data_IF_200036487675
#
_entry.id   IF_200036487675
#
_cell.length_a   1.000
_cell.length_b   1.000
_cell.length_c   1.000
_cell.angle_alpha   90.00
_cell.angle_beta   90.00
_cell.angle_gamma   90.00
#
_symmetry.space_group_name_H-M   'P 1'
#
loop_
_entity.id
_entity.type
_entity.pdbx_description
1 polymer ?
#
# COMPACT_ATOMS: atom_id res chain seq x y z
N UNK A 1 -9.58 8.53 -15.07
CA UNK A 1 -9.51 8.53 -13.68
C UNK A 1 -9.26 7.11 -12.99
N UNK A 2 -8.31 7.03 -12.18
CA UNK A 2 -8.36 5.79 -11.80
C UNK A 2 -8.69 5.86 -10.58
N UNK A 3 -9.73 4.72 -9.75
CA UNK A 3 -9.78 5.02 -7.89
C UNK A 3 -9.01 3.85 -7.15
N UNK A 4 -8.57 4.44 -6.62
CA UNK A 4 -7.69 3.77 -5.49
C UNK A 4 -8.57 2.80 -4.57
N UNK A 5 -10.04 3.69 -3.87
CA UNK A 5 -10.62 2.87 -3.09
C UNK A 5 -11.37 2.58 -4.38
N UNK A 6 -12.20 1.01 -4.70
CA UNK A 6 -13.42 1.15 -5.43
C UNK A 6 -14.32 1.71 -5.54
N UNK A 7 -15.38 1.80 -6.64
CA UNK A 7 -16.46 2.92 -5.75
C UNK A 7 -17.42 1.91 -5.34
N UNK A 8 -17.61 0.63 -5.31
CA UNK A 8 -18.50 -0.69 -4.96
C UNK A 8 -18.51 -0.37 -3.19
N UNK A 9 -16.82 0.31 -2.67
CA UNK A 9 -16.98 0.70 -1.50
C UNK A 9 -17.54 2.49 -0.89
N UNK A 10 -17.07 3.15 -1.90
CA UNK A 10 -17.26 4.65 -1.56
C UNK A 10 -18.74 4.19 -1.72
N UNK A 11 -19.58 3.88 -2.81
CA UNK A 11 -20.90 4.57 -3.16
C UNK A 11 -21.96 3.82 -1.66
N UNK A 12 -21.27 2.91 -0.98
CA UNK A 12 -22.00 2.35 0.24
C UNK A 12 -21.71 3.49 1.35
N UNK A 13 -20.52 4.72 1.31
CA UNK A 13 -20.54 5.50 2.74
C UNK A 13 -21.10 7.16 2.11
N UNK A 14 -22.03 6.64 0.77
CA UNK A 14 -22.69 8.19 0.23
C UNK A 14 -23.90 7.85 0.94
N UNK A 15 -24.52 9.23 1.18
CA UNK A 15 -25.63 9.76 1.71
C UNK A 15 -26.83 9.15 0.01
N UNK A 16 -28.25 8.99 0.38
CA UNK A 16 -29.12 8.71 -0.80
C UNK A 16 -28.69 9.93 -1.93
N UNK A 17 -28.45 11.19 -1.92
CA UNK A 17 -28.30 11.62 -3.26
C UNK A 17 -26.52 11.23 -4.15
N UNK A 18 -26.38 10.75 -2.99
CA UNK A 18 -24.88 9.88 -4.14
C UNK A 18 -23.90 10.73 -3.37
N UNK A 19 -23.62 11.46 -2.76
CA UNK A 19 -23.08 12.21 -2.04
C UNK A 19 -22.32 11.94 -1.00
N UNK A 20 -20.84 12.76 -0.55
CA UNK A 20 -20.00 12.15 0.85
C UNK A 20 -19.37 13.35 1.66
N UNK A 21 -19.48 12.99 2.34
CA UNK A 21 -18.90 14.09 3.67
C UNK A 21 -17.07 14.04 3.09
N UNK A 22 -16.45 14.73 3.43
CA UNK A 22 -14.92 13.98 4.21
C UNK A 22 -14.20 15.16 5.25
N UNK A 23 -14.12 15.04 6.02
CA UNK A 23 -12.60 15.32 7.27
C UNK A 23 -11.16 15.67 6.11
N UNK A 24 -10.95 16.88 6.01
CA UNK A 24 -9.53 16.99 5.46
C UNK A 24 -8.45 17.80 6.86
N UNK A 25 -7.58 16.31 6.93
CA UNK A 25 -6.58 16.83 7.96
C UNK A 25 -5.75 17.95 7.35
N UNK A 26 -5.49 18.31 6.21
CA UNK A 26 -4.93 19.10 5.83
C UNK A 26 -5.30 20.45 6.12
N UNK A 27 -6.67 21.01 5.82
CA UNK A 27 -7.37 21.85 6.46
C UNK A 27 -7.93 21.95 7.63
N UNK A 28 -8.07 20.80 8.53
CA UNK A 28 -8.43 20.62 9.70
C UNK A 28 -9.96 21.10 9.43
N UNK A 29 -10.77 20.32 8.69
CA UNK A 29 -11.96 20.84 8.02
C UNK A 29 -12.78 19.79 7.61
N UNK A 30 -13.97 19.72 8.07
CA UNK A 30 -15.35 19.23 7.35
C UNK A 30 -15.94 19.41 5.92
N UNK A 31 -15.51 19.50 5.12
CA UNK A 31 -16.01 19.55 3.59
C UNK A 31 -17.35 20.00 3.56
N UNK A 32 -18.06 20.47 2.79
CA UNK A 32 -19.37 20.55 2.05
C UNK A 32 -19.97 18.82 1.77
N UNK A 33 -20.82 18.24 1.27
CA UNK A 33 -21.30 17.22 0.64
C UNK A 33 -21.41 16.84 -1.02
N UNK A 34 -19.88 16.14 -1.24
CA UNK A 34 -19.84 16.40 -2.68
C UNK A 34 -19.82 14.79 -3.25
N UNK A 35 -20.21 15.12 -4.62
CA UNK A 35 -20.27 13.72 -5.15
C UNK A 35 -19.08 12.34 -4.95
N UNK A 36 -19.94 11.44 -4.28
CA UNK A 36 -18.63 10.09 -4.15
C UNK A 36 -17.88 9.92 -5.16
N UNK A 37 -18.47 9.64 -6.99
CA UNK A 37 -17.74 9.35 -7.79
C UNK A 37 -16.64 9.96 -8.24
N UNK A 38 -16.55 11.52 -7.63
CA UNK A 38 -14.97 11.94 -7.85
C UNK A 38 -14.13 12.31 -6.76
N UNK A 39 -14.48 11.35 -5.98
CA UNK A 39 -13.61 11.19 -4.66
C UNK A 39 -12.76 9.72 -5.12
N UNK A 40 -11.46 9.81 -4.08
CA UNK A 40 -10.72 8.46 -4.04
C UNK A 40 -10.37 8.12 -5.55
N UNK A 41 -10.05 8.83 -5.79
CA UNK A 41 -9.07 8.89 -7.34
C UNK A 41 -8.25 9.61 -7.85
N UNK A 42 -7.45 9.52 -8.66
CA UNK A 42 -5.85 10.04 -9.39
C UNK A 42 -6.06 10.15 -10.88
N UNK A 43 -5.79 10.80 -11.44
CA UNK A 43 -5.67 10.63 -13.07
C UNK A 43 -3.89 10.29 -13.16
N UNK A 44 -4.06 8.92 -14.12
CA UNK A 44 -2.86 8.09 -14.48
C UNK A 44 -1.76 7.90 -13.02
N UNK A 45 -3.18 7.18 -11.80
CA UNK A 45 -2.82 6.56 -10.89
C UNK A 45 -2.26 5.01 -10.84
N UNK A 46 -3.04 4.36 -12.30
CA UNK A 46 -2.27 3.19 -12.94
C UNK A 46 -2.01 3.41 -14.38
N UNK A 47 -1.19 2.40 -14.66
CA UNK A 47 -0.67 2.25 -16.35
C UNK A 47 -1.66 2.27 -17.41
N UNK A 48 -1.72 2.61 -18.68
CA UNK A 48 -2.78 2.45 -19.65
C UNK A 48 -1.92 0.99 -20.24
N UNK A 49 -1.14 0.31 -20.07
CA UNK A 49 -0.33 -0.55 -20.89
C UNK A 49 -0.86 -1.63 -20.32
N UNK A 50 -1.15 -2.68 -21.30
CA UNK A 50 -1.52 -3.89 -20.90
C UNK A 50 -1.07 -4.64 -19.53
N UNK A 51 -1.20 -5.76 -19.59
CA UNK A 51 -0.37 -6.78 -18.36
C UNK A 51 0.55 -7.38 -18.97
N UNK A 52 0.59 -7.66 -20.36
CA UNK A 52 1.56 -8.26 -20.97
C UNK A 52 2.91 -7.43 -21.14
N UNK A 53 2.63 -6.15 -21.59
CA UNK A 53 3.46 -4.63 -21.61
C UNK A 53 4.28 -4.93 -20.15
N UNK A 54 3.16 -4.80 -18.58
CA UNK A 54 4.07 -4.24 -17.98
C UNK A 54 4.91 -5.82 -17.35
N UNK A 55 4.56 -6.48 -18.01
CA UNK A 55 5.29 -7.74 -17.50
C UNK A 55 6.34 -7.53 -18.41
N UNK A 56 6.84 -7.44 -19.56
CA UNK A 56 7.72 -7.47 -20.02
C UNK A 56 8.79 -6.21 -20.02
N UNK A 57 8.06 -5.59 -19.79
CA UNK A 57 8.92 -4.13 -19.25
C UNK A 57 9.48 -4.48 -17.61
N UNK A 58 9.08 -5.45 -17.02
CA UNK A 58 9.26 -6.18 -15.28
C UNK A 58 9.35 -7.38 -15.73
N UNK A 59 10.45 -7.86 -15.88
CA UNK A 59 10.60 -9.11 -16.51
C UNK A 59 10.57 -10.36 -14.97
N UNK A 60 10.99 -9.60 -14.07
CA UNK A 60 11.29 -10.37 -12.52
C UNK A 60 10.03 -10.61 -12.07
N UNK A 61 8.63 -10.19 -12.43
CA UNK A 61 7.54 -9.42 -11.86
C UNK A 61 6.85 -10.87 -12.18
N UNK A 62 5.42 -11.61 -10.85
CA UNK A 62 4.73 -12.53 -11.24
C UNK A 62 3.54 -12.24 -11.13
N UNK A 63 2.96 -12.21 -12.17
CA UNK A 63 1.55 -11.81 -12.32
C UNK A 63 0.87 -12.72 -10.74
N UNK A 64 0.05 -12.07 -10.16
CA UNK A 64 -1.34 -12.59 -9.59
C UNK A 64 -2.14 -13.24 -10.08
N UNK A 65 -2.30 -14.28 -9.94
CA UNK A 65 -3.63 -15.82 -10.58
C UNK A 65 -4.78 -14.79 -10.81
N UNK A 66 -5.25 -13.42 -9.83
CA UNK A 66 -6.11 -12.94 -10.34
C UNK A 66 -6.20 -12.11 -11.63
N UNK A 67 -5.30 -11.80 -12.00
CA UNK A 67 -5.67 -11.08 -12.94
C UNK A 67 -4.97 -11.67 -14.46
N UNK A 68 -6.25 -12.34 -14.90
CA UNK A 68 -6.69 -13.10 -15.98
C UNK A 68 -6.29 -12.43 -17.33
N UNK A 69 -6.50 -11.57 -17.47
CA UNK A 69 -6.53 -11.19 -18.72
C UNK A 69 -5.42 -10.51 -19.17
N UNK A 70 -4.28 -10.77 -19.68
CA UNK A 70 -3.11 -10.11 -19.68
C UNK A 70 -2.91 -9.24 -20.59
N UNK A 71 -3.72 -9.31 -21.63
CA UNK A 71 -4.03 -8.29 -23.09
C UNK A 71 -4.84 -7.32 -22.63
N UNK A 72 -5.20 -6.92 -21.01
CA UNK A 72 -6.02 -5.84 -20.54
C UNK A 72 -5.15 -5.07 -19.99
N UNK A 73 -5.50 -3.61 -19.42
CA UNK A 73 -4.92 -3.18 -18.44
C UNK A 73 -5.17 -3.30 -17.43
N UNK A 74 -4.38 -3.00 -16.32
CA UNK A 74 -4.45 -3.62 -15.00
C UNK A 74 -6.09 -2.79 -14.28
N UNK A 75 -6.17 -1.65 -14.73
CA UNK A 75 -7.55 -0.90 -14.11
C UNK A 75 -8.64 -1.82 -15.08
N UNK A 76 -8.80 -2.40 -15.75
CA UNK A 76 -9.68 -3.45 -16.40
C UNK A 76 -9.74 -4.95 -15.77
N UNK A 77 -8.70 -5.20 -15.24
CA UNK A 77 -8.66 -6.27 -14.29
C UNK A 77 -8.66 -6.63 -12.88
N UNK A 78 -8.23 -5.27 -12.71
CA UNK A 78 -9.11 -4.84 -11.50
C UNK A 78 -10.90 -4.69 -11.31
N UNK A 79 -11.27 -4.29 -11.95
CA UNK A 79 -12.70 -4.24 -12.47
C UNK A 79 -13.59 -5.10 -12.73
N UNK A 80 -13.11 -6.18 -13.40
CA UNK A 80 -13.91 -7.21 -13.93
C UNK A 80 -13.39 -8.56 -12.96
N UNK A 81 -12.19 -8.84 -12.80
CA UNK A 81 -11.81 -9.96 -11.89
C UNK A 81 -11.99 -9.49 -10.33
N UNK A 82 -11.81 -8.78 -9.49
CA UNK A 82 -11.34 -8.02 -8.57
C UNK A 82 -12.62 -7.37 -7.52
N UNK A 83 -13.29 -6.27 -8.42
CA UNK A 83 -14.31 -5.36 -8.14
C UNK A 83 -15.78 -5.84 -8.23
N UNK A 84 -16.01 -6.76 -9.19
CA UNK A 84 -17.13 -7.35 -9.35
C UNK A 84 -17.27 -8.73 -8.84
N UNK A 85 -16.14 -9.45 -8.51
CA UNK A 85 -16.75 -11.01 -7.66
C UNK A 85 -17.04 -9.67 -5.96
N UNK A 86 -16.26 -9.32 -5.65
CA UNK A 86 -16.44 -8.80 -4.34
C UNK A 86 -17.48 -7.80 -4.30
N UNK A 87 -17.95 -7.53 -4.55
CA UNK A 87 -19.77 -6.73 -5.02
C UNK A 87 -20.54 -7.73 -4.69
N UNK A 88 -20.69 -8.98 -5.78
CA UNK A 88 -21.57 -9.40 -5.97
C UNK A 88 -21.86 -10.64 -4.31
N UNK A 89 -19.65 -10.56 -3.75
CA UNK A 89 -20.49 -11.74 -1.76
C UNK A 89 -20.93 -10.57 -1.61
N UNK A 90 -20.58 -9.07 -1.50
CA UNK A 90 -20.92 -7.75 -0.48
C UNK A 90 -22.78 -7.87 -0.96
N UNK A 91 -23.12 -7.25 -1.65
CA UNK A 91 -24.70 -7.56 -1.60
C UNK A 91 -25.14 -8.78 -1.21
N UNK A 92 -25.04 -10.10 -0.88
CA UNK A 92 -24.99 -11.02 -0.77
C UNK A 92 -24.97 -10.98 0.96
N UNK A 93 -24.04 -10.49 1.59
CA UNK A 93 -23.93 -10.43 2.87
C UNK A 93 -24.28 -10.03 3.79
N UNK A 94 -24.30 -8.19 3.14
CA UNK A 94 -24.85 -7.14 4.08
C UNK A 94 -26.01 -6.89 4.53
N UNK A 95 -27.08 -7.27 3.49
CA UNK A 95 -28.27 -7.22 3.93
C UNK A 95 -28.55 -7.97 4.97
N UNK A 96 -28.61 -9.23 5.48
CA UNK A 96 -28.71 -10.14 6.42
C UNK A 96 -27.76 -10.13 7.75
N UNK A 97 -26.76 -9.29 7.47
CA UNK A 97 -25.65 -9.23 8.31
C UNK A 97 -26.57 -7.79 8.99
N UNK A 98 -26.87 -6.74 8.17
CA UNK A 98 -27.74 -5.39 9.28
C UNK A 98 -29.02 -6.28 9.93
N UNK A 99 -29.69 -6.66 9.35
CA UNK A 99 -31.36 -7.64 9.28
C UNK A 99 -30.83 -8.11 10.71
N UNK A 100 -29.61 -8.61 11.41
CA UNK A 100 -29.46 -9.74 12.37
C UNK A 100 -29.45 -11.07 11.77
N UNK A 101 -29.64 -11.62 10.71
CA UNK A 101 -30.00 -12.79 10.39
C UNK A 101 -29.03 -13.68 9.90
N UNK A 102 -29.32 -14.48 10.19
CA UNK A 102 -27.64 -15.93 9.80
C UNK A 102 -27.35 -16.08 8.52
N UNK A 103 -26.32 -15.50 8.31
CA UNK A 103 -25.75 -15.65 6.80
C UNK A 103 -24.54 -17.17 6.45
N UNK A 104 -24.04 -17.09 5.71
CA UNK A 104 -22.87 -18.26 5.39
C UNK A 104 -22.03 -17.81 4.41
N UNK A 105 -20.98 -17.49 4.62
CA UNK A 105 -19.49 -17.22 4.17
C UNK A 105 -18.93 -18.53 3.39
N UNK A 106 -19.07 -18.82 2.49
CA UNK A 106 -18.46 -20.28 1.72
C UNK A 106 -16.67 -19.29 1.68
N UNK A 107 -16.10 -21.08 1.95
CA UNK A 107 -14.41 -20.89 2.32
C UNK A 107 -13.91 -20.20 1.24
N UNK A 108 -14.60 -20.28 -0.65
CA UNK A 108 -14.25 -19.10 -1.19
C UNK A 108 -14.46 -18.41 -1.52
N UNK A 109 -14.95 -17.46 -0.84
CA UNK A 109 -15.55 -16.53 -0.84
C UNK A 109 -14.76 -15.83 0.02
N UNK A 110 -14.54 -16.73 1.56
CA UNK A 110 -13.52 -15.89 2.69
C UNK A 110 -12.19 -15.96 1.83
N UNK A 111 -11.67 -16.63 1.30
CA UNK A 111 -10.87 -17.08 0.88
C UNK A 111 -10.43 -15.79 -0.62
N UNK A 112 -11.38 -15.11 -1.24
CA UNK A 112 -11.26 -14.16 -2.04
C UNK A 112 -11.74 -12.53 -1.09
N UNK A 113 -12.05 -12.55 -0.07
CA UNK A 113 -12.37 -11.63 0.56
C UNK A 113 -10.25 -11.40 0.91
N UNK A 114 -10.02 -12.63 1.54
CA UNK A 114 -8.39 -11.97 1.94
C UNK A 114 -7.49 -11.84 1.11
N UNK A 115 -8.00 -12.22 -0.35
CA UNK A 115 -7.27 -12.03 -1.12
C UNK A 115 -7.25 -10.20 -1.71
N UNK A 116 -8.77 -9.95 -1.85
CA UNK A 116 -8.90 -8.81 -2.08
C UNK A 116 -8.18 -7.34 -0.93
N UNK A 117 -8.10 -8.12 0.18
CA UNK A 117 -7.74 -7.55 1.60
C UNK A 117 -6.11 -7.25 1.07
N UNK A 118 -5.27 -8.40 0.51
CA UNK A 118 -3.74 -7.81 0.00
C UNK A 118 -4.08 -7.16 -1.27
N UNK A 119 -4.65 -6.96 -2.14
CA UNK A 119 -4.98 -6.47 -3.39
C UNK A 119 -4.78 -4.50 -2.86
N UNK A 120 -5.63 -4.64 -2.47
CA UNK A 120 -6.28 -3.28 -1.50
C UNK A 120 -5.00 -2.57 -0.96
N UNK A 121 -4.59 -3.25 -0.01
CA UNK A 121 -3.30 -2.80 0.77
C UNK A 121 -2.20 -2.10 -0.19
N UNK A 122 -1.67 -2.94 -1.16
CA UNK A 122 -0.55 -2.59 -2.44
C UNK A 122 -1.16 -1.51 -3.07
N UNK A 123 -2.43 -1.30 -3.78
CA UNK A 123 -3.02 -0.78 -4.35
C UNK A 123 -3.30 0.57 -3.57
N UNK A 124 -3.15 1.33 -2.37
CA UNK A 124 -3.72 2.58 -1.87
C UNK A 124 -2.29 3.58 -2.17
N UNK A 125 -3.17 4.67 -1.74
CA UNK A 125 -2.24 6.23 -2.34
C UNK A 125 -0.47 5.72 -0.77
N UNK A 126 -1.04 5.49 0.24
CA UNK A 126 -0.13 5.22 1.14
C UNK A 126 1.07 4.39 0.72
N UNK A 127 0.72 3.07 0.19
CA UNK A 127 1.54 2.20 -0.29
C UNK A 127 2.60 2.58 -1.03
N UNK A 128 1.87 3.73 -2.08
CA UNK A 128 3.11 3.90 -3.61
C UNK A 128 3.55 4.89 -2.63
N UNK A 129 3.39 5.66 -1.60
CA UNK A 129 4.41 6.62 -1.14
C UNK A 129 5.37 5.72 -0.09
N UNK A 130 4.69 5.09 0.52
CA UNK A 130 5.74 4.16 1.23
C UNK A 130 6.80 3.57 0.00
N UNK A 131 6.14 3.39 -0.84
CA UNK A 131 7.46 2.77 -2.20
C UNK A 131 7.94 3.64 -2.27
N UNK A 132 7.61 5.27 -2.63
CA UNK A 132 8.32 6.33 -3.05
C UNK A 132 10.00 6.74 -1.95
N UNK A 133 9.34 6.68 -0.92
CA UNK A 133 10.51 6.81 0.50
C UNK A 133 10.94 5.64 0.77
N UNK A 134 10.64 4.22 0.89
CA UNK A 134 11.85 3.13 0.92
C UNK A 134 12.63 3.30 -0.74
N UNK A 135 12.02 3.47 -1.43
CA UNK A 135 13.16 3.55 -2.93
C UNK A 135 14.11 4.86 -2.47
N UNK A 136 13.47 6.11 -2.22
CA UNK A 136 14.45 7.49 -1.67
C UNK A 136 15.64 6.52 -1.08
N UNK A 137 15.21 6.10 0.57
CA UNK A 137 16.54 5.61 1.03
C UNK A 137 17.62 4.21 0.52
N UNK A 138 16.97 3.71 -0.60
CA UNK A 138 17.40 2.63 -1.03
C UNK A 138 18.95 3.38 -2.55
N UNK A 139 18.14 4.91 -2.87
CA UNK A 139 18.78 5.51 -3.84
C UNK A 139 20.27 6.75 -2.85
N UNK A 140 19.80 6.95 -1.61
CA UNK A 140 20.91 7.72 -0.78
C UNK A 140 22.13 6.56 -0.28
N UNK A 141 22.08 5.18 -0.46
CA UNK A 141 23.23 4.32 -0.14
C UNK A 141 24.53 4.73 -1.15
N UNK A 142 23.96 4.61 -2.73
CA UNK A 142 25.67 4.76 -4.00
C UNK A 142 25.64 6.83 -3.17
N UNK A 143 24.88 7.52 -2.96
CA UNK A 143 25.64 8.91 -2.72
C UNK A 143 25.99 8.79 -1.27
N UNK A 144 25.47 8.02 0.11
CA UNK A 144 26.26 7.98 1.42
C UNK A 144 27.41 7.35 0.74
N UNK A 145 27.54 5.99 0.12
CA UNK A 145 29.00 5.80 -0.29
C UNK A 145 29.87 6.61 -0.76
N UNK A 146 29.25 7.74 -1.87
CA UNK A 146 30.30 8.59 -2.41
C UNK A 146 30.60 9.66 -1.76
N UNK A 147 29.76 10.08 -0.48
CA UNK A 147 30.15 11.15 0.26
C UNK A 147 30.91 10.94 1.44
N UNK A 148 30.84 9.81 1.68
CA UNK A 148 31.68 8.87 2.72
C UNK A 148 33.24 8.60 1.78
N UNK A 149 33.35 8.42 0.89
CA UNK A 149 34.70 8.12 0.14
C UNK A 149 35.42 9.90 -0.16
N UNK A 150 34.14 10.81 -0.35
CA UNK A 150 34.67 12.44 -0.92
C UNK A 150 35.23 12.68 0.55
N UNK A 151 34.27 12.43 1.56
CA UNK A 151 34.53 13.57 3.10
C UNK A 151 35.80 12.53 4.37
N UNK A 152 35.97 11.32 3.45
CA UNK A 152 37.18 11.28 4.74
C UNK A 152 38.52 11.95 4.81
N UNK A 153 38.70 12.72 5.37
CA UNK A 153 39.76 13.24 5.59
C UNK A 153 40.46 12.24 6.63
N UNK A 154 41.70 11.50 6.49
CA UNK A 154 42.88 10.66 7.07
C UNK A 154 42.72 10.04 8.50
N UNK A 155 41.15 9.04 8.72
CA UNK A 155 41.62 8.17 9.70
C UNK A 155 40.53 7.18 9.70
N UNK A 156 41.05 5.63 9.22
CA UNK A 156 40.56 4.53 8.86
C UNK A 156 39.61 4.29 7.54
N UNK A 157 40.45 3.01 7.33
CA UNK A 157 39.61 2.88 5.82
C UNK A 157 38.06 1.85 6.24
N UNK A 158 37.33 3.13 5.97
CA UNK A 158 35.60 2.28 6.41
C UNK A 158 35.47 1.43 6.35
N UNK A 159 35.00 0.08 7.39
CA UNK A 159 34.47 -1.35 6.49
C UNK A 159 33.44 -1.33 6.12
N UNK A 160 33.96 -0.92 4.36
CA UNK A 160 32.71 -0.78 3.43
C UNK A 160 32.10 -2.28 3.33
N UNK A 161 32.57 -3.24 3.58
CA UNK A 161 31.53 -4.06 3.91
C UNK A 161 30.35 -4.46 5.08
N UNK A 162 30.98 -3.88 6.07
CA UNK A 162 29.94 -3.57 7.56
C UNK A 162 28.76 -2.78 6.62
N UNK A 163 28.83 -1.62 6.12
CA UNK A 163 27.92 -0.40 5.59
C UNK A 163 27.32 -0.93 4.52
N UNK A 164 27.55 -2.02 3.83
CA UNK A 164 27.07 -2.60 2.59
C UNK A 164 26.27 -3.67 3.17
N UNK A 165 26.45 -4.35 4.20
CA UNK A 165 25.79 -5.54 5.15
C UNK A 165 24.55 -4.85 5.84
N UNK A 166 25.03 -3.61 6.34
CA UNK A 166 23.89 -2.56 7.50
C UNK A 166 22.82 -2.59 6.92
N UNK A 167 23.10 -1.85 5.62
CA UNK A 167 22.45 -0.82 4.29
C UNK A 167 21.29 -1.70 3.36
N UNK A 168 21.73 -3.20 3.65
CA UNK A 168 21.35 -3.94 2.44
C UNK A 168 20.16 -4.47 3.06
N UNK A 169 19.87 -4.34 4.10
CA UNK A 169 18.81 -5.12 5.10
C UNK A 169 17.40 -4.88 4.55
N UNK A 170 17.29 -3.66 3.70
CA UNK A 170 16.07 -2.85 3.29
C UNK A 170 15.91 -3.06 1.99
N UNK A 171 16.75 -2.73 1.38
CA UNK A 171 16.83 -3.22 -0.18
C UNK A 171 15.81 -3.53 -1.03
N UNK A 172 14.98 -3.42 -2.14
CA UNK A 172 14.73 -4.05 -2.93
C UNK A 172 15.70 -5.04 -4.10
N UNK A 173 15.35 -5.68 -4.72
CA UNK A 173 15.89 -6.55 -5.83
C UNK A 173 16.42 -5.93 -6.56
N UNK A 174 16.55 -4.64 -7.02
CA UNK A 174 17.22 -3.78 -8.13
C UNK A 174 18.25 -3.45 -7.64
N UNK A 175 18.00 -2.61 -6.17
CA UNK A 175 19.23 -2.29 -5.88
C UNK A 175 20.25 -2.92 -5.16
N UNK A 176 19.73 -4.74 -4.42
CA UNK A 176 20.90 -5.58 -4.37
C UNK A 176 21.33 -5.87 -5.69
N UNK A 177 20.77 -6.07 -6.88
CA UNK A 177 21.56 -6.27 -7.86
C UNK A 177 22.78 -5.30 -7.95
N UNK A 178 22.61 -4.14 -8.31
CA UNK A 178 23.96 -2.76 -8.37
C UNK A 178 24.89 -2.74 -7.03
N UNK A 179 23.94 -3.26 -5.98
CA UNK A 179 25.14 -2.85 -5.04
C UNK A 179 26.27 -4.39 -4.95
N UNK A 180 25.20 -5.68 -5.56
CA UNK A 180 26.71 -6.85 -6.04
C UNK A 180 27.07 -6.53 -7.55
N UNK A 181 26.62 -5.95 -8.07
CA UNK A 181 27.78 -4.68 -9.17
C UNK A 181 28.85 -3.89 -8.50
N UNK A 182 28.67 -3.45 -7.79
CA UNK A 182 29.41 -2.73 -7.38
C UNK A 182 30.57 -3.57 -6.88
N UNK A 183 30.39 -4.75 -5.83
CA UNK A 183 31.11 -5.18 -5.14
C UNK A 183 32.08 -6.08 -6.33
N UNK A 184 31.25 -6.24 -6.71
CA UNK A 184 32.09 -7.04 -8.36
C UNK A 184 32.95 -5.99 -8.96
N UNK A 185 32.59 -5.18 -9.07
CA UNK A 185 33.73 -3.99 -9.82
C UNK A 185 35.23 -4.03 -8.78
N UNK A 186 34.34 -3.56 -7.60
CA UNK A 186 35.42 -3.39 -5.76
C UNK A 186 36.77 -4.41 -5.96
N UNK A 187 35.89 -5.88 -6.17
CA UNK A 187 36.80 -6.80 -6.14
C UNK A 187 37.64 -7.38 -7.15
N UNK A 188 37.65 -6.89 -8.47
CA UNK A 188 38.39 -6.49 -9.80
C UNK A 188 39.39 -5.67 -9.68
N UNK A 189 38.94 -4.55 -9.05
CA UNK A 189 39.82 -3.41 -9.05
C UNK A 189 40.11 -2.71 -7.82
N UNK A 190 41.05 -3.56 -7.06
CA UNK A 190 41.33 -2.82 -5.42
C UNK A 190 41.66 -1.43 -5.31
N UNK A 191 42.19 -0.90 -5.90
CA UNK A 191 42.65 0.20 -6.32
C UNK A 191 41.54 1.55 -6.59
N UNK A 192 40.50 0.77 -7.14
CA UNK A 192 39.53 1.60 -8.11
C UNK A 192 39.03 2.92 -6.64
N UNK A 193 38.82 3.10 -5.12
CA UNK A 193 38.63 3.51 -4.37
C UNK A 193 39.51 5.09 -4.44
N UNK A 194 40.91 4.27 -4.22
CA UNK A 194 42.05 5.13 -4.23
C UNK A 194 42.15 6.42 -5.24
N UNK A 195 42.13 5.40 -7.09
CA UNK A 195 42.05 6.15 -8.19
C UNK A 195 40.46 7.13 -8.39
N UNK A 196 39.67 7.07 -8.19
CA UNK A 196 38.11 7.78 -7.48
C UNK A 196 38.95 9.05 -6.64
N UNK A 197 39.87 8.95 -5.65
CA UNK A 197 39.89 9.89 -4.72
C UNK A 197 40.86 10.97 -5.15
N UNK A 198 42.00 10.12 -6.25
CA UNK A 198 42.92 11.24 -6.51
C UNK A 198 42.66 11.99 -7.76
N UNK A 199 41.56 11.54 -8.46
CA UNK A 199 41.46 12.16 -10.12
C UNK A 199 39.98 12.77 -9.94
N UNK A 200 39.98 14.26 -9.61
CA UNK A 200 38.86 15.17 -9.99
C UNK A 200 37.86 14.98 -11.15
N UNK A 201 38.04 14.03 -12.79
CA UNK A 201 37.94 14.82 -13.28
C UNK A 201 36.48 12.95 -13.37
N UNK A 202 37.50 11.93 -12.19
CA UNK A 202 36.52 10.88 -12.04
C UNK A 202 35.63 11.11 -11.00
N UNK A 203 35.56 12.16 -10.36
CA UNK A 203 34.74 12.45 -9.37
C UNK A 203 33.21 13.20 -10.07
N UNK A 204 33.82 14.35 -10.87
CA UNK A 204 33.00 15.08 -11.81
C UNK A 204 32.03 14.10 -12.99
N UNK A 205 32.87 12.68 -13.56
CA UNK A 205 32.01 11.82 -14.05
C UNK A 205 30.87 10.56 -13.17
N UNK A 206 31.40 10.64 -12.11
CA UNK A 206 30.40 10.10 -10.97
C UNK A 206 29.33 10.69 -10.09
N UNK A 207 29.64 12.15 -10.02
CA UNK A 207 29.00 13.18 -10.11
C UNK A 207 27.36 13.45 -10.83
N UNK A 208 28.48 13.17 -12.24
CA UNK A 208 27.06 13.52 -13.29
C UNK A 208 26.38 12.13 -13.58
N UNK A 209 27.01 10.94 -13.56
CA UNK A 209 26.42 10.07 -13.59
C UNK A 209 25.24 9.41 -12.24
N UNK A 210 25.97 9.73 -10.94
CA UNK A 210 24.83 9.68 -9.86
C UNK A 210 23.36 10.78 -10.32
N UNK A 211 23.75 11.89 -10.57
CA UNK A 211 22.66 12.65 -10.76
C UNK A 211 21.63 12.42 -12.02
N UNK A 212 22.26 11.84 -13.15
CA UNK A 212 21.44 11.09 -14.52
C UNK A 212 20.62 10.00 -13.75
N UNK A 213 21.37 9.46 -12.99
CA UNK A 213 20.59 7.56 -12.08
C UNK A 213 19.52 8.80 -11.35
N UNK A 214 19.85 9.93 -10.56
CA UNK A 214 18.87 10.11 -9.44
C UNK A 214 17.44 10.73 -10.58
N UNK A 215 17.61 11.32 -11.93
CA UNK A 215 16.88 11.95 -12.48
C UNK A 215 15.74 11.03 -13.42
N UNK A 216 16.50 9.71 -13.28
CA UNK A 216 16.39 8.78 -14.23
C UNK A 216 15.04 7.86 -13.25
N UNK A 217 15.60 7.78 -11.78
CA UNK A 217 14.77 7.22 -10.82
C UNK A 217 13.85 7.94 -10.60
N UNK A 218 13.58 8.85 -10.22
CA UNK A 218 12.56 10.03 -10.11
C UNK A 218 11.62 9.49 -11.28
N UNK A 219 11.64 10.34 -12.15
CA UNK A 219 11.03 9.59 -13.12
C UNK A 219 10.34 8.36 -13.15
N UNK A 220 10.89 7.11 -12.91
CA UNK A 220 10.60 5.79 -12.76
C UNK A 220 9.86 5.85 -11.47
N UNK A 221 9.99 6.13 -10.56
CA UNK A 221 9.34 6.15 -9.16
C UNK A 221 8.04 6.67 -9.26
N UNK A 222 7.83 7.98 -9.86
CA UNK A 222 6.90 8.68 -10.54
C UNK A 222 5.61 7.45 -11.38
N UNK A 223 6.16 6.71 -12.13
CA UNK A 223 5.85 6.02 -13.33
C UNK A 223 4.80 5.24 -12.60
N UNK A 224 3.38 5.47 -13.29
CA UNK A 224 2.28 4.77 -13.30
C UNK A 224 2.51 3.09 -13.71
N UNK A 225 3.48 3.11 -14.30
CA UNK A 225 4.12 1.45 -14.91
C UNK A 225 4.60 0.84 -14.06
N UNK A 226 5.16 1.19 -12.74
CA UNK A 226 5.89 1.00 -11.40
C UNK A 226 5.28 0.54 -10.54
N UNK A 227 4.07 1.12 -10.13
CA UNK A 227 2.99 1.18 -9.16
C UNK A 227 1.91 0.17 -9.62
N UNK A 228 1.74 0.30 -11.12
CA UNK A 228 1.18 -0.67 -11.53
C UNK A 228 1.36 -2.07 -11.40
N UNK A 229 3.07 -2.52 -11.61
CA UNK A 229 3.95 -3.88 -11.33
C UNK A 229 4.02 -4.42 -9.72
N UNK A 230 3.77 -3.40 -9.24
CA UNK A 230 3.97 -3.67 -7.45
C UNK A 230 2.36 -3.87 -7.16
N UNK A 231 1.46 -3.62 -7.90
CA UNK A 231 0.02 -4.17 -7.96
C UNK A 231 -0.07 -5.18 -7.81
N UNK A 232 0.08 -5.85 -9.29
CA UNK A 232 -0.11 -6.77 -10.06
C UNK A 232 0.69 -8.04 -9.85
N UNK A 233 1.77 -7.82 -9.02
CA UNK A 233 3.10 -8.27 -8.10
C UNK A 233 2.45 -9.30 -7.16
N UNK A 234 2.25 -11.12 -7.42
CA UNK A 234 1.76 -11.99 -6.45
C UNK A 234 3.60 -11.65 -5.33
N UNK A 235 4.52 -11.82 -5.52
CA UNK A 235 5.07 -11.33 -4.72
C UNK A 235 5.33 -10.59 -3.75
N UNK A 236 4.64 -9.54 -3.95
CA UNK A 236 3.55 -8.12 -2.97
C UNK A 236 2.46 -8.51 -2.41
N UNK A 237 1.62 -9.07 -3.23
CA UNK A 237 0.08 -8.87 -3.07
C UNK A 237 0.38 -10.33 -1.93
N UNK A 238 0.29 -11.57 -2.57
CA UNK A 238 0.35 -12.73 -1.75
C UNK A 238 1.02 -12.87 -0.21
N UNK A 239 1.99 -11.79 -0.04
CA UNK A 239 2.62 -12.03 1.09
C UNK A 239 2.36 -10.90 2.57
N UNK A 240 1.69 -10.30 2.01
CA UNK A 240 0.80 -8.85 3.09
C UNK A 240 0.30 -9.74 4.54
N UNK A 241 -0.62 -10.82 4.18
CA UNK A 241 -1.19 -11.30 5.43
C UNK A 241 -0.21 -12.78 5.95
N UNK A 242 0.88 -13.22 4.91
CA UNK A 242 1.39 -14.33 5.37
C UNK A 242 2.76 -13.36 6.47
N UNK A 243 3.18 -12.81 5.67
CA UNK A 243 4.35 -11.96 6.80
C UNK A 243 3.98 -11.78 8.04
N UNK A 244 2.78 -11.38 8.02
CA UNK A 244 2.41 -10.85 9.55
C UNK A 244 1.61 -11.99 10.43
N UNK A 245 1.61 -13.18 9.60
CA UNK A 245 0.75 -14.06 10.78
C UNK A 245 -0.37 -13.95 10.74
N UNK A 246 -1.25 -13.14 9.27
CA UNK A 246 -2.21 -12.69 9.33
C UNK A 246 -3.35 -13.85 8.25
N UNK A 247 -2.31 -14.72 8.04
CA UNK A 247 -3.12 -15.83 6.54
C UNK A 247 -4.15 -16.47 7.43
N UNK A 248 -3.94 -17.15 8.32
CA UNK A 248 -4.54 -18.00 9.39
C UNK A 248 -5.68 -17.48 9.97
N UNK A 249 -5.92 -16.21 10.32
CA UNK A 249 -7.14 -15.39 11.05
C UNK A 249 -8.19 -15.63 10.34
N UNK A 250 -9.64 -15.59 11.20
CA UNK A 250 -10.77 -15.63 10.31
C UNK A 250 -11.13 -13.90 9.71
N UNK A 251 -12.27 -14.15 8.98
CA UNK A 251 -12.53 -13.03 8.75
C UNK A 251 -13.98 -13.08 9.65
N UNK A 252 -13.91 -11.57 10.74
CA UNK A 252 -14.96 -11.08 11.24
C UNK A 252 -15.72 -10.76 11.14
N UNK A 253 -17.23 -10.36 11.02
CA UNK A 253 -17.80 -9.03 10.63
C UNK A 253 -18.48 -8.39 12.21
N UNK A 254 -18.11 -6.86 11.90
CA UNK A 254 -18.56 -5.81 13.09
C UNK A 254 -19.77 -5.25 12.91
N UNK A 255 -20.95 -5.46 13.48
CA UNK A 255 -21.81 -4.75 13.16
C UNK A 255 -22.11 -3.56 14.22
N UNK A 256 -22.26 -2.47 13.73
CA UNK A 256 -22.37 -1.25 14.39
C UNK A 256 -23.94 -1.02 14.11
N UNK A 257 -24.45 -0.91 15.73
CA UNK A 257 -25.71 -0.76 15.85
C UNK A 257 -25.99 1.22 15.98
N UNK A 258 -24.74 1.26 16.84
CA UNK A 258 -24.70 2.45 17.35
C UNK A 258 -25.32 3.60 16.16
N UNK A 259 -25.73 4.77 16.76
CA UNK A 259 -26.28 5.83 15.53
C UNK A 259 -24.60 6.73 14.73
N UNK A 260 -23.63 6.76 15.39
CA UNK A 260 -22.14 6.90 14.83
C UNK A 260 -21.79 5.76 13.52
N UNK A 261 -21.92 6.07 12.80
CA UNK A 261 -21.40 5.39 11.63
C UNK A 261 -19.75 5.29 11.67
N UNK A 262 -19.44 4.02 11.14
CA UNK A 262 -17.84 3.91 10.80
C UNK A 262 -17.51 4.72 9.79
N UNK A 263 -16.19 5.14 9.94
CA UNK A 263 -15.79 6.15 8.80
C UNK A 263 -14.58 5.17 7.17
N UNK A 264 -14.79 5.62 6.58
CA UNK A 264 -14.03 5.30 5.48
C UNK A 264 -12.34 6.15 5.15
N UNK A 265 -11.41 5.37 5.05
CA UNK A 265 -9.98 6.25 5.14
C UNK A 265 -9.56 5.80 3.72
N UNK A 266 -8.99 7.08 3.14
CA UNK A 266 -8.22 7.08 1.71
C UNK A 266 -7.23 6.11 1.72
N UNK A 267 -6.86 4.98 2.70
CA UNK A 267 -6.37 4.23 2.35
C UNK A 267 -6.98 3.19 2.45
N UNK A 268 -8.58 2.82 2.43
CA UNK A 268 -9.37 1.93 2.02
C UNK A 268 -9.20 0.59 2.98
N UNK A 269 -8.09 0.33 4.27
CA UNK A 269 -8.23 -0.68 4.89
C UNK A 269 -7.52 0.18 6.64
N UNK A 270 -7.41 -0.41 7.27
CA UNK A 270 -6.43 -0.03 8.49
C UNK A 270 -6.06 -1.07 9.38
N UNK A 271 -4.92 -1.19 9.42
CA UNK A 271 -3.89 -1.97 10.50
C UNK A 271 -3.49 -1.50 11.86
N UNK A 272 -3.66 -2.39 12.47
CA UNK A 272 -3.69 -2.04 13.93
C UNK A 272 -3.13 -2.86 14.62
N UNK A 273 -2.54 -2.36 15.66
CA UNK A 273 -1.79 -2.59 16.67
C UNK A 273 -2.19 -2.88 18.04
N UNK A 274 -3.53 -3.64 18.32
CA UNK A 274 -4.59 -4.13 19.57
C UNK A 274 -2.76 -4.53 20.95
N UNK A 275 -2.98 -3.63 22.37
CA UNK A 275 -2.27 -4.13 22.85
C UNK A 275 -2.98 -4.82 23.98
N UNK A 276 -2.84 -6.11 24.35
CA UNK A 276 -3.91 -6.97 25.48
C UNK A 276 -3.02 -7.67 26.77
N UNK A 277 -2.45 -6.60 27.69
CA UNK A 277 -1.52 -6.41 28.47
C UNK A 277 -0.14 -6.64 27.82
N UNK A 278 0.38 -8.03 27.99
CA UNK A 278 2.02 -8.34 27.35
C UNK A 278 1.88 -8.47 25.93
N UNK A 279 0.69 -8.51 25.13
CA UNK A 279 0.52 -9.23 23.87
C UNK A 279 -0.04 -8.57 23.20
N UNK A 280 1.00 -7.99 21.99
CA UNK A 280 0.69 -7.20 20.54
C UNK A 280 -0.57 -8.03 19.92
N UNK A 281 -1.74 -7.91 19.41
CA UNK A 281 -2.22 -8.62 18.09
C UNK A 281 -2.22 -7.53 17.40
N UNK A 282 -2.14 -7.81 15.92
CA UNK A 282 -2.26 -7.05 14.95
C UNK A 282 -3.65 -7.78 14.58
N UNK A 283 -4.52 -6.62 14.05
CA UNK A 283 -5.84 -6.89 13.27
C UNK A 283 -5.46 -5.81 12.21
N UNK A 284 -6.35 -6.47 10.79
CA UNK A 284 -6.93 -5.37 9.63
C UNK A 284 -8.20 -5.29 9.82
N UNK A 285 -8.51 -4.44 9.79
CA UNK A 285 -10.09 -3.64 9.62
C UNK A 285 -10.21 -3.19 7.58
N UNK A 286 -11.26 -3.60 6.89
CA UNK A 286 -11.91 -3.01 6.01
C UNK A 286 -13.15 -2.57 6.31
N UNK A 287 -13.68 -1.05 6.55
CA UNK A 287 -14.40 -0.87 5.95
C UNK A 287 -15.65 -1.51 5.21
N UNK A 288 -16.68 -1.66 4.78
CA UNK A 288 -17.48 -2.44 3.46
C UNK A 288 -18.84 -1.44 3.42
N UNK A 289 -19.20 -1.23 5.03
CA UNK A 289 -20.41 0.01 4.97
C UNK A 289 -20.27 0.80 5.99
N UNK A 290 -21.27 1.54 6.45
CA UNK A 290 -21.14 2.51 7.59
C UNK A 290 -21.65 1.84 9.09
N UNK A 291 -22.36 1.00 8.63
CA UNK A 291 -22.38 0.38 9.64
C UNK A 291 -21.91 -1.43 9.92
N UNK A 292 -21.01 -1.52 9.11
CA UNK A 292 -20.17 -3.28 9.05
C UNK A 292 -18.70 -3.32 8.72
N UNK A 293 -17.65 -3.71 9.14
CA UNK A 293 -16.16 -3.83 9.34
C UNK A 293 -15.69 -5.35 8.60
N UNK A 294 -15.38 -5.60 7.73
CA UNK A 294 -15.00 -6.92 8.20
C UNK A 294 -13.55 -6.46 8.75
N UNK A 295 -13.04 -7.82 9.79
CA UNK A 295 -12.08 -7.94 10.55
C UNK A 295 -10.97 -8.65 10.05
N UNK A 296 -9.80 -9.08 10.15
CA UNK A 296 -8.87 -9.65 10.29
C UNK A 296 -8.70 -10.76 11.49
N UNK A 297 -9.40 -11.39 12.53
CA UNK A 297 -8.81 -11.73 14.09
C UNK A 297 -9.15 -13.09 13.87
N UNK A 298 -8.67 -13.35 15.46
CA UNK A 298 -8.05 -14.76 15.88
C UNK A 298 -9.63 -15.03 16.08
N UNK A 299 -11.00 -14.44 16.25
CA UNK A 299 -11.98 -14.54 16.61
C UNK A 299 -13.02 -14.76 15.36
N UNK A 300 -13.65 -15.84 15.34
CA UNK A 300 -14.55 -16.13 13.24
C UNK A 300 -16.24 -15.49 13.97
N UNK A 301 -16.61 -15.26 15.35
CA UNK A 301 -17.98 -14.74 15.70
C UNK A 301 -18.03 -13.11 15.11
N UNK A 302 -19.33 -12.85 14.52
CA UNK A 302 -20.36 -11.89 14.63
C UNK A 302 -19.86 -10.76 15.79
N UNK A 303 -19.44 -9.95 15.55
CA UNK A 303 -18.98 -8.93 16.94
C UNK A 303 -20.07 -7.73 17.06
N UNK A 304 -21.05 -7.37 17.67
CA UNK A 304 -21.53 -6.18 17.58
C UNK A 304 -20.79 -4.91 18.19
N UNK A 305 -20.32 -4.00 17.43
CA UNK A 305 -19.51 -2.89 18.41
C UNK A 305 -20.70 -2.00 19.24
N UNK A 306 -20.33 -1.64 19.99
CA UNK A 306 -20.90 -0.26 21.52
C UNK A 306 -19.89 1.20 20.56
N UNK A 307 -20.87 1.91 21.02
CA UNK A 307 -20.46 3.16 20.86
C UNK A 307 -18.91 3.77 20.92
N UNK A 308 -18.44 2.89 21.87
CA UNK A 308 -16.85 3.06 22.88
C UNK A 308 -16.40 2.87 21.44
N UNK A 309 -16.07 1.42 20.99
CA UNK A 309 -15.21 0.55 20.06
C UNK A 309 -15.95 1.89 18.66
N UNK A 310 -16.90 2.32 18.62
CA UNK A 310 -17.42 3.38 16.84
C UNK A 310 -16.03 4.03 17.36
N UNK A 311 -16.25 5.24 18.07
CA UNK A 311 -15.70 6.28 18.54
C UNK A 311 -13.95 5.94 18.13
N UNK A 312 -13.32 4.74 18.92
CA UNK A 312 -12.15 4.71 18.78
C UNK A 312 -11.43 4.04 17.32
N UNK A 313 -12.06 3.40 17.01
CA UNK A 313 -12.33 2.65 15.22
C UNK A 313 -11.86 4.29 14.47
N UNK A 314 -13.03 5.08 14.56
CA UNK A 314 -12.80 6.19 13.60
C UNK A 314 -11.89 7.06 14.25
N UNK A 315 -11.32 7.59 15.06
CA UNK A 315 -10.42 8.43 15.86
C UNK A 315 -8.95 7.18 15.03
N UNK A 316 -8.54 5.89 15.56
CA UNK A 316 -7.68 5.41 15.12
C UNK A 316 -7.53 5.71 13.36
N UNK A 317 -8.70 5.40 12.59
CA UNK A 317 -8.93 5.60 11.20
C UNK A 317 -8.82 7.19 10.94
N UNK A 318 -8.90 8.25 11.63
CA UNK A 318 -8.14 9.17 11.43
C UNK A 318 -6.98 9.54 11.34
N UNK A 319 -6.25 8.98 12.45
CA UNK A 319 -5.12 8.89 12.39
C UNK A 319 -4.00 8.21 11.14
N UNK A 320 -4.26 7.08 10.83
CA UNK A 320 -4.14 6.11 9.95
C UNK A 320 -4.36 6.94 8.67
N UNK A 321 -5.43 7.52 8.49
CA UNK A 321 -5.16 8.44 6.84
C UNK A 321 -4.46 9.31 6.55
N UNK A 322 -4.09 9.62 5.52
CA UNK A 322 -3.01 10.24 4.89
C UNK A 322 -3.45 11.75 4.70
N UNK A 323 -4.67 11.75 4.56
CA UNK A 323 -5.76 13.05 3.72
C UNK A 323 -6.46 13.76 4.21
N UNK A 324 -7.65 12.27 3.74
CA UNK A 324 -8.99 12.57 4.46
C UNK A 324 -9.73 10.94 4.75
N UNK A 325 -10.76 11.51 5.95
CA UNK A 325 -11.56 10.80 6.39
C UNK A 325 -13.02 10.93 5.68
N UNK A 326 -13.82 9.36 5.34
CA UNK A 326 -14.99 9.81 4.33
C UNK A 326 -16.29 9.43 5.24
N UNK A 327 -17.39 10.11 5.38
CA UNK A 327 -18.89 9.41 6.02
C UNK A 327 -19.77 10.26 5.10
N UNK A 328 -21.01 9.30 5.30
CA UNK A 328 -22.35 10.60 5.53
C UNK A 328 -22.82 10.78 6.34
N UNK A 329 -22.06 11.05 7.36
CA UNK A 329 -22.52 11.72 8.67
C UNK A 329 -21.22 12.68 9.38
N UNK A 330 -21.67 14.10 9.54
CA UNK A 330 -20.78 14.64 9.76
C UNK A 330 -20.43 14.90 11.50
N UNK A 331 -20.79 14.14 12.70
CA UNK A 331 -21.31 13.61 13.42
C UNK A 331 -19.73 12.65 13.66
N UNK A 332 -20.03 11.30 12.79
CA UNK A 332 -18.36 10.35 12.55
C UNK A 332 -16.88 11.51 11.88
N UNK A 333 -17.44 12.52 12.08
CA UNK A 333 -16.16 13.16 10.83
C UNK A 333 -15.66 14.03 12.26
N UNK A 334 -16.04 14.58 13.60
CA UNK A 334 -15.84 15.67 14.54
C UNK A 334 -14.97 14.62 15.42
#
# INVERSE_FOLDING_TARGET
KNHFIPRLIIKRFSDSDGKILFYSKKNNSVSKPIPHYDQLQEGNFYSKKSLSELKTAFDHITINPLFKDLGKTLEENLSTHVEFPMEAILERIIQPILEGRVFKLYQTESNFIKKYIEIQHVRTVKFKEIGKEVHKVSLNVPEDIGKLIMNQEHKREPDIKKIIKERSKGMDSEARRKMAMWKLKLKKNPNLLNDIRNSDSIRNVLETEINKMEEKFEFFRNSPDKHSSEVIDSSLTDRFLKSRGLDKNHLRFVLNNTPIPFVLTDTGMILMCWNYGDRQELRVYLPIHPKILIELSPEENLFIADEEYVKEFNEISKNESLLNVYSNSKDALK
#
